data_IF_661675855392
#
_entry.id   IF_661675855392
#
_cell.length_a   1.000
_cell.length_b   1.000
_cell.length_c   1.000
_cell.angle_alpha   90.00
_cell.angle_beta   90.00
_cell.angle_gamma   90.00
#
_symmetry.space_group_name_H-M   'P 1'
#
loop_
_entity.id
_entity.type
_entity.pdbx_description
1 polymer ?
#
# COMPACT_ATOMS: atom_id res chain seq x y z
N UNK A 1 -3.66 -3.61 -19.65
CA UNK A 1 -2.49 -3.75 -18.43
C UNK A 1 -1.99 -1.84 -18.02
N UNK A 2 -2.49 -0.90 -17.37
CA UNK A 2 -2.21 0.22 -17.03
C UNK A 2 -0.56 0.49 -16.69
N UNK A 3 -0.19 1.34 -17.77
CA UNK A 3 1.53 1.51 -18.24
C UNK A 3 2.02 2.43 -16.73
N UNK A 4 1.02 3.03 -15.96
CA UNK A 4 1.12 4.05 -15.04
C UNK A 4 1.46 3.55 -13.39
N UNK A 5 1.51 2.42 -13.52
CA UNK A 5 2.06 1.33 -12.27
C UNK A 5 3.51 0.77 -12.58
N UNK A 6 4.50 1.30 -11.69
CA UNK A 6 6.09 1.03 -12.19
C UNK A 6 6.27 0.06 -11.00
N UNK A 7 5.57 0.48 -9.77
CA UNK A 7 6.37 0.03 -8.30
C UNK A 7 5.28 -0.27 -7.64
N UNK A 8 4.59 -1.75 -6.72
CA UNK A 8 3.69 -2.22 -6.26
C UNK A 8 4.22 -1.92 -4.74
N UNK A 9 4.50 -1.44 -3.32
CA UNK A 9 4.29 -1.28 -2.48
C UNK A 9 3.13 -1.98 -1.81
N UNK A 10 3.43 -2.83 -1.45
CA UNK A 10 2.81 -3.63 -0.13
C UNK A 10 2.67 -3.52 0.83
N UNK A 11 2.07 -2.70 2.09
CA UNK A 11 2.42 -3.17 3.59
C UNK A 11 1.34 -3.42 4.23
N UNK A 12 1.51 -4.62 5.26
CA UNK A 12 0.30 -4.76 6.40
C UNK A 12 1.21 -5.12 7.83
N UNK A 13 0.36 -4.91 8.68
CA UNK A 13 1.12 -4.75 10.12
C UNK A 13 1.95 -6.67 9.86
N UNK A 14 0.89 -7.83 8.97
CA UNK A 14 1.71 -9.09 9.07
C UNK A 14 1.44 -9.62 7.70
N UNK A 15 2.35 -10.45 7.25
CA UNK A 15 1.97 -11.69 6.30
C UNK A 15 2.14 -10.88 4.88
N UNK A 16 2.60 -10.01 4.86
CA UNK A 16 2.82 -8.87 3.50
C UNK A 16 3.94 -9.61 2.54
N UNK A 17 4.77 -10.21 3.03
CA UNK A 17 6.05 -11.19 1.87
C UNK A 17 5.93 -11.78 1.27
N UNK A 18 4.48 -12.83 1.61
CA UNK A 18 3.94 -14.20 1.25
C UNK A 18 3.26 -13.60 -0.47
N UNK A 19 2.59 -12.28 -0.13
CA UNK A 19 1.80 -11.87 -0.69
C UNK A 19 2.48 -11.08 -2.21
N UNK A 20 3.63 -10.46 -1.52
CA UNK A 20 4.49 -9.64 -2.36
C UNK A 20 5.43 -10.70 -3.52
N UNK A 21 5.36 -12.35 -2.96
CA UNK A 21 5.98 -13.10 -3.53
C UNK A 21 4.59 -13.46 -4.74
N UNK A 22 3.87 -14.05 -3.89
CA UNK A 22 2.35 -14.27 -5.68
C UNK A 22 2.25 -13.69 -6.50
N UNK A 23 2.43 -12.02 -6.01
CA UNK A 23 2.42 -11.07 -7.05
C UNK A 23 3.53 -11.25 -8.17
N UNK A 24 4.74 -10.95 -7.79
CA UNK A 24 5.63 -11.20 -8.65
C UNK A 24 5.84 -12.31 -9.51
N UNK A 25 4.58 -13.06 -9.46
CA UNK A 25 4.66 -14.34 -10.38
C UNK A 25 3.60 -13.72 -11.55
N UNK A 26 2.95 -12.64 -11.38
CA UNK A 26 2.23 -11.87 -12.72
C UNK A 26 3.31 -11.99 -13.51
N UNK A 27 2.82 -11.37 -14.99
CA UNK A 27 3.86 -11.04 -15.79
C UNK A 27 3.34 -9.50 -15.95
N UNK A 28 3.91 -8.67 -14.93
CA UNK A 28 3.53 -7.13 -15.31
C UNK A 28 4.66 -6.72 -15.06
N UNK A 29 5.14 -5.45 -15.61
CA UNK A 29 6.48 -4.66 -15.58
C UNK A 29 6.68 -4.20 -14.17
N UNK A 30 5.22 -4.86 -13.45
CA UNK A 30 5.93 -3.39 -12.00
C UNK A 30 6.07 -4.43 -10.91
N UNK A 31 7.37 -4.09 -10.18
CA UNK A 31 7.85 -4.71 -9.13
C UNK A 31 7.09 -4.87 -7.54
N UNK A 32 7.22 -5.60 -7.42
CA UNK A 32 6.10 -5.88 -5.97
C UNK A 32 7.37 -5.89 -5.04
N UNK A 33 6.92 -5.23 -3.87
CA UNK A 33 7.34 -5.40 -2.94
C UNK A 33 6.80 -5.31 -1.41
N UNK A 34 6.81 -6.12 -0.42
CA UNK A 34 6.19 -6.83 0.43
C UNK A 34 6.89 -5.96 1.81
N UNK A 35 6.12 -5.11 2.36
CA UNK A 35 7.00 -4.55 3.98
C UNK A 35 5.43 -4.65 4.94
N UNK A 36 6.63 -4.60 5.49
CA UNK A 36 5.92 -5.75 7.03
C UNK A 36 6.38 -4.98 8.66
N UNK A 37 5.08 -4.86 9.52
CA UNK A 37 5.39 -3.83 10.57
C UNK A 37 5.69 -2.75 10.42
N UNK A 38 5.17 -1.89 11.83
CA UNK A 38 4.99 -0.95 11.58
C UNK A 38 6.34 0.01 11.30
N UNK A 39 7.58 -0.37 11.26
CA UNK A 39 8.55 0.19 11.41
C UNK A 39 9.00 0.32 9.81
N UNK A 40 8.77 0.03 9.30
CA UNK A 40 8.61 -0.60 7.41
C UNK A 40 7.65 0.27 6.38
N UNK A 41 6.53 0.82 7.55
CA UNK A 41 5.59 2.38 6.77
C UNK A 41 6.70 3.36 6.21
N UNK A 42 7.77 4.06 6.81
CA UNK A 42 8.00 4.67 6.21
C UNK A 42 9.19 4.73 4.65
N UNK A 43 9.36 3.45 4.81
CA UNK A 43 9.86 2.89 3.57
C UNK A 43 8.84 2.35 2.70
N UNK A 44 7.98 2.03 2.94
CA UNK A 44 7.00 1.50 2.01
C UNK A 44 6.06 3.01 1.44
N UNK A 45 5.93 3.88 1.97
CA UNK A 45 5.15 5.31 1.72
C UNK A 45 6.42 6.31 0.72
N UNK A 46 7.91 5.58 0.73
CA UNK A 46 8.47 6.60 0.32
C UNK A 46 8.79 6.86 -1.36
N UNK A 47 8.21 7.87 -1.66
CA UNK A 47 8.39 7.83 -3.11
C UNK A 47 6.38 7.67 -4.21
N UNK A 48 5.59 7.00 -2.89
CA UNK A 48 4.69 7.17 -3.11
C UNK A 48 3.82 7.64 -3.76
N UNK A 49 3.40 7.32 -4.78
CA UNK A 49 2.45 8.86 -5.96
C UNK A 49 1.00 8.94 -5.65
N UNK A 50 0.20 7.14 -5.18
CA UNK A 50 -0.59 6.97 -5.02
C UNK A 50 -0.86 5.82 -3.93
N UNK A 51 -1.91 6.65 -3.54
CA UNK A 51 -1.94 5.13 -1.62
C UNK A 51 -3.46 5.02 -1.80
N UNK A 52 -3.51 3.48 -1.60
CA UNK A 52 -4.76 2.69 -1.61
C UNK A 52 -5.19 2.55 -0.51
N UNK A 53 -6.02 2.49 0.14
CA UNK A 53 -6.00 2.31 1.84
C UNK A 53 -7.63 1.54 2.00
N UNK A 54 -7.49 0.49 2.14
CA UNK A 54 -9.10 -0.73 2.42
C UNK A 54 -9.57 0.14 3.40
N UNK A 55 -10.80 0.00 3.71
CA UNK A 55 -11.98 0.79 4.87
C UNK A 55 -11.28 0.67 6.41
N UNK A 56 -10.34 -0.84 6.57
CA UNK A 56 -10.16 -1.11 8.34
C UNK A 56 -9.27 -0.17 8.82
N UNK A 57 -8.23 0.59 8.06
CA UNK A 57 -7.17 1.39 8.93
C UNK A 57 -7.02 2.41 8.27
N UNK A 58 -7.73 3.47 8.24
CA UNK A 58 -7.94 4.53 7.50
C UNK A 58 -7.21 5.53 8.56
N UNK A 59 -7.34 5.85 9.49
CA UNK A 59 -6.89 7.12 10.34
C UNK A 59 -5.36 7.35 10.58
N UNK A 60 -4.62 6.30 11.23
CA UNK A 60 -3.56 6.10 11.27
C UNK A 60 -2.41 5.97 10.06
N UNK A 61 -2.85 5.41 9.20
CA UNK A 61 -2.76 5.62 7.43
C UNK A 61 -2.22 6.99 7.34
N UNK A 62 -3.75 7.80 6.88
CA UNK A 62 -3.65 9.11 6.53
C UNK A 62 -2.61 9.65 7.57
N UNK A 63 -2.73 9.65 8.46
CA UNK A 63 -0.97 10.56 8.89
C UNK A 63 -0.21 10.24 8.80
N UNK A 64 0.22 8.86 8.80
CA UNK A 64 1.60 8.38 7.98
C UNK A 64 1.35 8.90 6.42
N UNK A 65 0.53 9.07 5.71
CA UNK A 65 0.89 9.60 4.47
C UNK A 65 1.37 10.91 4.38
N UNK A 66 0.03 11.63 5.29
CA UNK A 66 0.65 13.16 5.41
C UNK A 66 2.18 13.24 6.16
N UNK A 67 3.13 12.42 6.70
CA UNK A 67 3.86 12.81 7.18
C UNK A 67 4.90 12.26 6.24
N UNK A 68 4.82 11.17 5.35
CA UNK A 68 6.17 11.03 4.58
C UNK A 68 5.82 10.91 3.05
N UNK A 69 4.71 10.57 2.38
CA UNK A 69 4.45 11.18 0.96
C UNK A 69 3.19 12.08 0.85
N UNK A 70 3.39 13.47 1.59
CA UNK A 70 1.93 14.80 1.48
C UNK A 70 1.61 14.96 0.00
N UNK A 71 2.52 14.68 -0.69
CA UNK A 71 2.18 14.78 -2.15
C UNK A 71 1.46 13.77 -2.82
N UNK A 72 1.58 12.21 -2.56
CA UNK A 72 0.76 11.33 -2.66
C UNK A 72 -0.82 11.63 -2.88
N UNK A 73 -1.36 10.99 -3.95
CA UNK A 73 -2.80 11.15 -4.04
C UNK A 73 -3.25 9.32 -3.36
N UNK A 74 -4.53 10.22 -2.52
CA UNK A 74 -4.85 9.22 -1.05
C UNK A 74 -6.24 8.72 -2.08
N UNK A 75 -6.12 7.52 -1.99
CA UNK A 75 -7.49 6.72 -2.76
C UNK A 75 -7.93 5.59 -1.73
N UNK A 76 -8.89 6.39 -0.34
CA UNK A 76 -9.93 5.34 -0.08
C UNK A 76 -10.62 4.87 -0.37
N UNK A 77 -10.30 3.15 -0.37
CA UNK A 77 -11.62 2.34 -0.78
C UNK A 77 -12.34 1.63 0.71
N UNK A 78 -13.16 2.42 0.90
CA UNK A 78 -13.99 1.88 2.10
C UNK A 78 -15.10 0.85 1.73
N UNK A 79 -14.93 0.20 1.72
CA UNK A 79 -16.32 -1.01 1.60
C UNK A 79 -17.17 -1.00 3.03
N UNK A 80 -18.15 -0.54 2.65
CA UNK A 80 -18.76 -0.31 3.96
C UNK A 80 -18.38 -1.11 5.67
N UNK A 81 -18.23 -0.83 6.32
CA UNK A 81 -17.85 -1.74 7.14
C UNK A 81 -19.36 -2.52 7.53
N UNK A 82 -19.44 -3.62 7.40
CA UNK A 82 -20.28 -4.43 7.85
C UNK A 82 -20.00 -4.18 9.35
N UNK A 83 -20.84 -4.04 10.15
CA UNK A 83 -21.19 -3.91 11.83
C UNK A 83 -21.75 -5.17 11.45
N UNK A 84 -20.44 -5.89 11.70
CA UNK A 84 -20.46 -7.35 12.48
C UNK A 84 -19.77 -8.09 12.71
#
# INVERSE_FOLDING_TARGET
>A
MNPLVGELALYDVANTPGVACDLSHMSTPAVAKGYVGADQLPAALQGCQLVVIPAGIVAGLCEAVARHCPTAWLAIISNPVNST
#
